data_IF_831656403282
#
_entry.id   IF_831656403282
#
_cell.length_a   1.000
_cell.length_b   1.000
_cell.length_c   1.000
_cell.angle_alpha   90.00
_cell.angle_beta   90.00
_cell.angle_gamma   90.00
#
_symmetry.space_group_name_H-M   'P 1'
#
loop_
_entity.id
_entity.type
_entity.pdbx_description
1 polymer ?
#
# COMPACT_ATOMS: atom_id res chain seq x y z
N UNK A 1 3.14 -2.97 -14.46
CA UNK A 1 2.93 -3.92 -15.72
C UNK A 1 1.64 -3.50 -16.92
N UNK A 2 1.58 -3.73 -18.02
CA UNK A 2 0.59 -3.28 -18.35
C UNK A 2 -0.79 -4.46 -18.71
N UNK A 3 -1.78 -4.42 -18.68
CA UNK A 3 -2.95 -5.11 -18.01
C UNK A 3 -3.65 -5.39 -19.31
N UNK A 4 -4.10 -6.39 -20.03
CA UNK A 4 -4.60 -6.99 -20.94
C UNK A 4 -6.13 -6.39 -20.44
N UNK A 5 -7.11 -5.46 -21.31
CA UNK A 5 -7.94 -5.02 -21.29
C UNK A 5 -9.01 -5.83 -21.93
N UNK A 6 -8.53 -5.85 -23.30
CA UNK A 6 -9.71 -6.76 -24.61
C UNK A 6 -9.25 -6.91 -25.51
N UNK A 7 -9.60 -8.38 -26.07
CA UNK A 7 -9.35 -9.49 -26.82
C UNK A 7 -10.55 -9.54 -27.95
N UNK A 8 -9.93 -9.05 -29.26
CA UNK A 8 -11.30 -9.50 -30.68
C UNK A 8 -10.77 -10.25 -31.28
N UNK A 9 -11.50 -11.70 -31.89
CA UNK A 9 -11.13 -12.18 -32.82
C UNK A 9 -12.24 -11.71 -34.19
N UNK A 10 -11.29 -12.21 -34.97
CA UNK A 10 -12.37 -11.44 -36.36
C UNK A 10 -11.98 -12.62 -37.01
N UNK A 11 -13.25 -13.34 -37.57
CA UNK A 11 -13.26 -14.25 -38.83
C UNK A 11 -12.33 -15.17 -38.50
N UNK A 12 -12.67 -15.92 -37.47
CA UNK A 12 -11.47 -17.54 -37.47
C UNK A 12 -12.52 -18.47 -37.08
N UNK A 13 -12.24 -19.50 -37.43
CA UNK A 13 -12.70 -20.71 -37.70
C UNK A 13 -12.13 -22.11 -37.14
N UNK A 14 -12.30 -22.86 -36.60
CA UNK A 14 -11.34 -24.34 -35.62
C UNK A 14 -12.76 -25.44 -35.83
N UNK A 15 -12.12 -26.10 -34.70
CA UNK A 15 -12.99 -27.74 -35.12
C UNK A 15 -13.18 -27.64 -36.46
N UNK A 16 -12.44 -27.85 -37.35
CA UNK A 16 -13.13 -28.21 -39.28
C UNK A 16 -13.94 -27.60 -39.50
N UNK A 17 -14.15 -26.09 -39.17
CA UNK A 17 -15.03 -25.40 -39.73
C UNK A 17 -16.22 -25.73 -39.64
N UNK A 18 -16.28 -25.90 -38.13
CA UNK A 18 -17.93 -26.81 -37.45
C UNK A 18 -18.15 -25.40 -36.34
N UNK A 19 -17.23 -24.59 -36.07
CA UNK A 19 -17.16 -23.29 -35.36
C UNK A 19 -16.64 -22.35 -35.93
N UNK A 20 -17.14 -21.31 -35.71
CA UNK A 20 -16.64 -19.86 -36.55
C UNK A 20 -17.45 -18.70 -35.55
N UNK A 21 -16.44 -18.01 -35.24
CA UNK A 21 -15.93 -16.74 -34.71
C UNK A 21 -15.81 -15.52 -35.69
N UNK A 22 -17.75 -14.98 -35.93
CA UNK A 22 -17.11 -14.22 -36.84
C UNK A 22 -16.38 -12.62 -36.39
N UNK A 23 -16.97 -11.99 -35.26
CA UNK A 23 -16.18 -10.85 -34.66
C UNK A 23 -16.74 -10.67 -33.42
N UNK A 24 -15.72 -11.26 -32.72
CA UNK A 24 -16.52 -11.37 -31.05
C UNK A 24 -15.31 -10.29 -30.01
N UNK A 25 -15.54 -9.88 -28.95
CA UNK A 25 -14.92 -9.00 -28.16
C UNK A 25 -14.66 -9.62 -26.82
N UNK A 26 -14.08 -10.05 -26.38
CA UNK A 26 -13.77 -10.24 -24.92
C UNK A 26 -13.29 -8.80 -23.75
N UNK A 27 -14.29 -8.22 -22.78
CA UNK A 27 -13.91 -7.55 -22.04
C UNK A 27 -13.53 -7.88 -20.59
N UNK A 28 -12.41 -7.65 -20.07
CA UNK A 28 -11.47 -7.48 -18.65
C UNK A 28 -11.90 -6.22 -18.08
N UNK A 29 -12.88 -5.47 -18.15
CA UNK A 29 -12.87 -4.22 -17.63
C UNK A 29 -11.83 -3.70 -16.71
N UNK A 30 -10.69 -3.28 -17.61
CA UNK A 30 -9.73 -2.33 -17.11
C UNK A 30 -8.32 -3.66 -16.47
N UNK A 31 -8.82 -4.78 -17.25
CA UNK A 31 -7.55 -5.44 -16.86
C UNK A 31 -8.14 -6.59 -15.30
N UNK A 32 -9.40 -7.05 -14.84
CA UNK A 32 -9.35 -7.62 -13.96
C UNK A 32 -9.37 -8.75 -14.39
N UNK A 33 -9.34 -9.88 -13.38
CA UNK A 33 -9.31 -10.95 -13.73
C UNK A 33 -10.59 -11.77 -13.96
N UNK A 34 -10.19 -12.26 -14.89
CA UNK A 34 -11.60 -13.40 -16.03
C UNK A 34 -11.69 -14.54 -16.17
N UNK A 35 -12.61 -15.07 -15.94
CA UNK A 35 -12.25 -16.75 -16.17
C UNK A 35 -13.54 -17.07 -17.64
N UNK A 36 -12.90 -17.76 -18.39
CA UNK A 36 -13.47 -17.90 -19.73
C UNK A 36 -13.43 -19.81 -19.63
N UNK A 37 -15.01 -19.94 -19.04
CA UNK A 37 -15.32 -21.55 -19.25
C UNK A 37 -15.86 -21.46 -20.54
N UNK A 38 -15.49 -23.02 -20.91
CA UNK A 38 -15.80 -23.47 -22.18
C UNK A 38 -15.84 -25.19 -21.51
N UNK A 39 -16.71 -25.87 -22.54
CA UNK A 39 -17.15 -27.12 -22.39
C UNK A 39 -15.87 -27.78 -22.86
N UNK A 40 -15.99 -28.60 -22.79
CA UNK A 40 -14.91 -29.68 -23.03
C UNK A 40 -14.92 -29.80 -24.46
N UNK A 41 -13.86 -29.66 -25.24
CA UNK A 41 -14.15 -29.70 -27.01
C UNK A 41 -14.51 -28.70 -27.59
N UNK A 42 -14.86 -27.42 -26.23
CA UNK A 42 -15.04 -26.50 -27.26
C UNK A 42 -14.11 -25.16 -27.44
N UNK A 43 -13.27 -25.78 -27.69
CA UNK A 43 -11.58 -24.83 -28.32
C UNK A 43 -10.92 -24.02 -27.10
N UNK A 44 -11.19 -24.67 -25.68
CA UNK A 44 -10.13 -23.41 -24.79
C UNK A 44 -8.68 -23.12 -25.44
N UNK A 45 -8.02 -24.37 -25.36
CA UNK A 45 -6.50 -24.61 -26.22
C UNK A 45 -6.27 -23.78 -27.54
N UNK A 46 -7.16 -23.92 -28.17
CA UNK A 46 -7.71 -22.51 -29.38
C UNK A 46 -8.08 -21.31 -29.62
N UNK A 47 -8.27 -20.84 -28.79
CA UNK A 47 -8.78 -19.70 -28.45
C UNK A 47 -7.83 -19.08 -27.33
N UNK A 48 -6.88 -19.53 -26.47
CA UNK A 48 -5.35 -19.45 -26.20
C UNK A 48 -4.33 -19.52 -27.05
N UNK A 49 -4.01 -20.20 -28.00
CA UNK A 49 -3.27 -20.54 -29.09
C UNK A 49 -3.83 -18.90 -29.46
N UNK A 50 -4.24 -18.76 -29.98
CA UNK A 50 -5.03 -17.51 -30.67
C UNK A 50 -4.17 -16.19 -29.92
N UNK A 51 -5.15 -15.99 -28.75
CA UNK A 51 -4.36 -14.59 -27.59
C UNK A 51 -2.76 -14.44 -27.49
N UNK A 52 -2.45 -15.98 -27.89
CA UNK A 52 -0.84 -15.44 -27.93
C UNK A 52 -0.52 -15.04 -29.31
N UNK A 53 -1.05 -15.47 -30.35
CA UNK A 53 -0.50 -14.51 -31.24
C UNK A 53 0.18 -13.10 -32.13
N UNK A 54 -0.69 -12.68 -31.15
CA UNK A 54 -0.48 -10.64 -30.94
C UNK A 54 0.94 -10.97 -30.85
N UNK A 55 0.58 -11.26 -29.79
CA UNK A 55 2.74 -10.97 -29.26
C UNK A 55 3.58 -11.97 -29.63
N UNK A 56 2.96 -13.62 -29.43
CA UNK A 56 4.46 -14.32 -30.27
C UNK A 56 3.77 -15.06 -31.50
N UNK A 57 3.72 -14.43 -32.80
CA UNK A 57 3.10 -15.20 -33.62
C UNK A 57 3.68 -16.49 -34.29
N UNK A 58 3.09 -17.41 -34.25
CA UNK A 58 3.28 -18.71 -34.61
C UNK A 58 3.38 -19.51 -33.44
N UNK A 59 3.33 -18.88 -32.35
CA UNK A 59 3.30 -19.95 -31.10
C UNK A 59 2.43 -21.28 -31.30
N UNK A 60 2.80 -22.32 -30.96
CA UNK A 60 2.07 -23.61 -30.67
C UNK A 60 1.52 -24.02 -29.20
N UNK A 61 0.16 -24.30 -29.11
CA UNK A 61 -0.21 -24.98 -27.98
C UNK A 61 -0.58 -26.40 -28.11
N UNK A 62 -0.32 -27.29 -27.51
CA UNK A 62 -0.69 -28.70 -27.84
C UNK A 62 0.37 -29.40 -28.51
N UNK A 63 1.25 -28.86 -29.10
CA UNK A 63 2.09 -29.05 -30.39
C UNK A 63 1.33 -28.99 -31.69
N UNK A 64 -0.44 -28.39 -32.12
CA UNK A 64 -0.92 -28.13 -32.85
C UNK A 64 -0.10 -26.81 -33.62
N UNK A 65 -0.08 -26.72 -34.90
CA UNK A 65 0.10 -25.49 -35.66
C UNK A 65 -1.01 -24.70 -35.95
N UNK A 66 -0.78 -22.86 -35.53
CA UNK A 66 -1.95 -22.52 -35.97
C UNK A 66 -2.23 -22.48 -37.36
N UNK A 67 -1.40 -22.72 -38.74
CA UNK A 67 -1.74 -23.23 -39.96
C UNK A 67 -3.02 -24.57 -40.02
N UNK A 68 -2.92 -25.04 -39.47
CA UNK A 68 -4.00 -26.47 -39.62
C UNK A 68 -5.29 -25.71 -39.54
N UNK A 69 -5.80 -24.37 -38.87
CA UNK A 69 -7.06 -23.93 -39.04
C UNK A 69 -7.17 -23.03 -40.17
N UNK A 70 -6.42 -22.92 -41.12
CA UNK A 70 -6.48 -22.13 -42.23
C UNK A 70 -6.22 -22.90 -43.79
N UNK A 71 -6.42 -23.88 -43.75
CA UNK A 71 -6.62 -25.14 -45.15
C UNK A 71 -7.87 -25.11 -45.73
N UNK A 72 -8.81 -24.11 -45.71
CA UNK A 72 -10.34 -24.51 -46.11
C UNK A 72 -10.96 -22.73 -46.84
N UNK A 73 -10.32 -22.08 -45.69
CA UNK A 73 -11.11 -20.63 -46.13
C UNK A 73 -9.50 -19.47 -46.57
N UNK A 74 -10.05 -18.61 -47.83
CA UNK A 74 -9.15 -17.51 -48.25
C UNK A 74 -9.38 -16.23 -47.54
N UNK A 75 -10.38 -15.89 -46.72
CA UNK A 75 -10.20 -14.69 -46.04
C UNK A 75 -9.48 -14.47 -44.88
N UNK A 76 -9.08 -13.34 -44.93
CA UNK A 76 -8.24 -13.27 -43.58
C UNK A 76 -8.61 -13.53 -41.79
N UNK A 77 -8.08 -13.84 -40.90
CA UNK A 77 -8.64 -13.37 -39.72
C UNK A 77 -7.36 -12.60 -39.17
N UNK A 78 -8.51 -11.69 -37.79
CA UNK A 78 -7.55 -11.16 -37.77
C UNK A 78 -7.63 -11.47 -35.62
N UNK A 79 -6.58 -10.87 -35.04
CA UNK A 79 -6.48 -11.25 -33.54
C UNK A 79 -6.10 -9.76 -32.94
N UNK A 80 -7.00 -9.57 -32.36
CA UNK A 80 -6.35 -8.14 -31.57
C UNK A 80 -6.85 -8.05 -30.02
N UNK A 81 -5.29 -7.76 -29.19
CA UNK A 81 -4.92 -7.42 -27.82
C UNK A 81 -4.85 -5.97 -27.59
N UNK A 82 -5.82 -5.65 -26.95
CA UNK A 82 -5.95 -4.29 -26.27
C UNK A 82 -5.45 -4.28 -24.84
N UNK A 83 -4.18 -3.30 -24.96
CA UNK A 83 -3.48 -3.65 -23.30
C UNK A 83 -3.97 -1.86 -22.49
N UNK A 84 -4.13 -2.05 -21.37
CA UNK A 84 -4.02 -0.83 -20.40
C UNK A 84 -2.51 -0.56 -20.19
N UNK A 85 -2.03 0.43 -20.32
CA UNK A 85 -0.87 1.19 -20.00
C UNK A 85 -0.89 1.27 -18.42
N UNK A 86 0.48 1.30 -18.36
CA UNK A 86 0.71 1.80 -16.72
C UNK A 86 0.37 3.52 -16.54
N UNK A 87 0.43 4.49 -15.07
CA UNK A 87 0.90 5.72 -15.40
C UNK A 87 -0.17 6.56 -16.12
N UNK A 88 -1.17 5.97 -16.49
CA UNK A 88 -2.11 6.70 -17.24
C UNK A 88 -1.48 6.93 -19.00
N UNK A 89 -0.74 6.26 -18.99
CA UNK A 89 -0.24 5.98 -20.56
C UNK A 89 -1.33 5.77 -21.53
N UNK A 90 -2.57 5.29 -21.46
CA UNK A 90 -3.56 4.87 -22.39
C UNK A 90 -3.28 3.67 -22.35
N UNK A 91 -3.78 3.25 -23.81
CA UNK A 91 -3.78 1.69 -24.07
C UNK A 91 -2.95 1.54 -25.64
N UNK A 92 -2.44 0.54 -25.56
CA UNK A 92 -2.09 -0.36 -26.78
C UNK A 92 -2.75 -1.16 -27.12
N UNK A 93 -3.13 -1.02 -28.86
CA UNK A 93 -3.71 -2.43 -29.28
C UNK A 93 -2.23 -3.30 -29.93
N UNK A 94 -2.59 -4.15 -29.78
CA UNK A 94 -1.31 -5.41 -30.62
C UNK A 94 -2.15 -6.50 -31.56
N UNK A 95 -1.89 -6.36 -32.78
CA UNK A 95 -3.02 -6.98 -33.97
C UNK A 95 -1.90 -8.04 -34.60
N UNK A 96 -2.55 -9.21 -35.12
CA UNK A 96 -2.35 -9.99 -35.93
C UNK A 96 -3.21 -10.28 -37.42
N UNK A 97 -2.68 -9.88 -38.44
CA UNK A 97 -3.42 -10.62 -39.58
C UNK A 97 -2.79 -11.70 -40.23
N UNK A 98 -3.77 -12.98 -40.25
CA UNK A 98 -3.71 -14.52 -40.51
C UNK A 98 -4.18 -14.84 -41.71
N UNK A 99 -3.15 -15.12 -42.64
CA UNK A 99 -4.11 -15.63 -44.00
C UNK A 99 -3.23 -16.86 -43.97
N UNK A 100 -4.09 -17.88 -45.54
CA UNK A 100 -3.28 -18.75 -46.20
C UNK A 100 -3.09 -18.31 -47.21
N UNK A 101 -1.59 -19.15 -47.29
CA UNK A 101 -1.41 -19.15 -48.53
C UNK A 101 -0.95 -20.26 -49.06
N UNK A 102 -1.43 -20.18 -50.32
CA UNK A 102 -1.68 -21.47 -51.15
C UNK A 102 0.00 -21.73 -52.08
N UNK A 103 0.79 -22.47 -51.65
CA UNK A 103 2.13 -22.91 -52.04
C UNK A 103 1.92 -24.16 -53.07
N UNK A 104 1.81 -23.99 -54.01
CA UNK A 104 1.76 -25.20 -55.17
C UNK A 104 3.00 -26.00 -55.37
N UNK A 105 3.28 -26.75 -54.44
CA UNK A 105 4.08 -27.86 -54.28
C UNK A 105 4.49 -28.49 -55.68
N UNK A 106 5.77 -28.74 -56.08
CA UNK A 106 5.89 -29.68 -57.57
C UNK A 106 5.85 -31.18 -57.26
N UNK A 107 5.62 -31.53 -55.98
CA UNK A 107 5.09 -33.09 -55.35
C UNK A 107 3.30 -33.09 -55.28
N UNK A 108 2.91 -32.27 -55.55
CA UNK A 108 1.10 -32.40 -55.42
C UNK A 108 0.48 -32.50 -53.90
N UNK A 109 1.59 -32.38 -52.93
CA UNK A 109 1.18 -32.16 -51.86
C UNK A 109 0.82 -31.10 -50.99
N UNK A 110 -0.24 -29.89 -51.38
CA UNK A 110 -0.64 -28.76 -50.45
C UNK A 110 -0.40 -28.59 -49.37
N UNK A 111 1.10 -28.12 -49.36
CA UNK A 111 1.76 -27.52 -47.57
C UNK A 111 0.98 -25.99 -47.86
N UNK A 112 -0.18 -25.86 -47.15
CA UNK A 112 -0.98 -24.51 -47.12
C UNK A 112 0.18 -23.61 -45.82
N UNK A 113 1.16 -22.62 -46.24
CA UNK A 113 1.61 -21.86 -45.57
C UNK A 113 0.76 -20.56 -44.91
N UNK A 114 1.48 -20.34 -43.69
CA UNK A 114 0.38 -19.28 -43.12
C UNK A 114 1.68 -17.77 -43.35
N UNK A 115 0.46 -16.53 -43.72
CA UNK A 115 1.36 -15.64 -44.05
C UNK A 115 0.44 -14.84 -42.90
N UNK A 116 1.65 -13.50 -42.47
CA UNK A 116 0.85 -12.81 -41.22
C UNK A 116 1.36 -11.29 -41.50
N UNK A 117 1.15 -10.62 -40.80
CA UNK A 117 2.17 -9.35 -40.57
C UNK A 117 1.03 -9.20 -39.01
N UNK A 118 2.55 -8.24 -38.45
CA UNK A 118 1.41 -7.87 -37.16
C UNK A 118 1.79 -5.79 -36.99
N UNK A 119 1.30 -5.39 -35.86
CA UNK A 119 0.72 -3.73 -36.17
C UNK A 119 0.59 -3.48 -34.50
N UNK A 120 0.74 -2.29 -34.57
CA UNK A 120 0.37 -1.64 -32.97
C UNK A 120 -0.52 -0.28 -33.42
N UNK A 121 -0.78 -0.17 -32.77
CA UNK A 121 -1.52 0.99 -32.61
C UNK A 121 -1.42 1.73 -30.73
N UNK A 122 -1.04 3.22 -30.34
CA UNK A 122 -1.27 3.47 -29.24
C UNK A 122 -2.07 4.75 -28.91
N UNK A 123 -3.00 4.97 -28.31
CA UNK A 123 -3.71 5.84 -28.13
C UNK A 123 -4.22 6.13 -26.68
N UNK A 124 -4.91 7.49 -26.34
CA UNK A 124 -4.36 8.11 -24.91
C UNK A 124 -6.75 7.39 -24.52
N UNK A 125 -7.21 7.50 -25.45
CA UNK A 125 -8.68 6.83 -25.33
C UNK A 125 -9.59 7.05 -26.54
N UNK A 126 -10.78 6.95 -26.88
CA UNK A 126 -10.84 5.83 -28.26
C UNK A 126 -10.05 7.46 -29.35
N UNK A 127 -10.29 5.87 -30.33
CA UNK A 127 -9.29 6.46 -31.54
C UNK A 127 -10.42 5.70 -32.34
N UNK A 128 -9.60 6.02 -34.25
CA UNK A 128 -10.47 5.32 -35.02
C UNK A 128 -9.54 4.30 -35.28
N UNK A 129 -8.60 4.04 -34.70
CA UNK A 129 -7.60 2.82 -34.67
C UNK A 129 -7.74 1.87 -33.40
N UNK A 130 -8.83 2.58 -31.96
CA UNK A 130 -8.57 1.49 -31.12
C UNK A 130 -9.63 0.35 -31.13
N UNK A 131 -9.44 -0.74 -30.22
CA UNK A 131 -9.96 -2.46 -30.70
C UNK A 131 -11.78 -1.82 -30.95
N UNK A 132 -12.40 -1.14 -31.32
CA UNK A 132 -13.81 -1.03 -31.70
C UNK A 132 -13.88 -0.50 -32.18
N UNK A 133 -13.25 0.60 -32.76
CA UNK A 133 -13.38 1.43 -34.00
C UNK A 133 -12.76 1.00 -35.54
N UNK A 134 -11.47 0.28 -34.72
CA UNK A 134 -10.47 -0.09 -35.96
C UNK A 134 -11.54 -0.83 -37.39
N UNK A 135 -11.22 -0.50 -38.21
CA UNK A 135 -12.31 -0.82 -39.81
C UNK A 135 -11.85 -2.27 -40.33
N UNK A 136 -11.47 -3.26 -39.69
CA UNK A 136 -10.73 -4.50 -40.42
C UNK A 136 -12.25 -5.09 -40.82
N UNK A 137 -13.54 -4.97 -40.41
CA UNK A 137 -14.75 -5.12 -40.70
C UNK A 137 -15.79 -4.40 -40.91
N UNK A 138 -16.33 -4.04 -41.84
CA UNK A 138 -17.33 -3.18 -42.27
C UNK A 138 -19.31 -4.31 -42.35
N UNK A 139 -19.85 -3.55 -41.97
CA UNK A 139 -21.37 -4.21 -41.85
C UNK A 139 -22.12 -3.16 -42.65
N UNK A 140 -22.24 -4.10 -43.64
CA UNK A 140 -23.02 -3.94 -45.11
C UNK A 140 -24.55 -4.31 -45.17
N UNK A 141 -25.28 -4.23 -45.05
CA UNK A 141 -26.70 -4.72 -44.67
C UNK A 141 -27.08 -5.82 -43.78
N UNK A 142 -26.33 -6.42 -43.18
CA UNK A 142 -26.39 -7.69 -42.15
C UNK A 142 -25.05 -8.60 -42.89
N UNK A 143 -24.41 -7.91 -43.66
CA UNK A 143 -23.18 -9.22 -44.06
C UNK A 143 -22.17 -8.15 -43.76
N UNK A 144 -21.19 -8.53 -42.82
CA UNK A 144 -20.10 -8.37 -42.45
C UNK A 144 -18.76 -8.75 -43.45
N UNK A 145 -18.25 -7.81 -44.00
CA UNK A 145 -17.15 -7.83 -44.78
C UNK A 145 -15.96 -7.59 -44.32
N UNK A 146 -15.62 -9.01 -44.42
CA UNK A 146 -13.83 -8.78 -43.49
C UNK A 146 -12.92 -7.99 -44.37
N UNK A 147 -12.24 -7.19 -44.24
CA UNK A 147 -11.47 -6.68 -45.11
C UNK A 147 -9.78 -7.76 -45.57
N UNK A 148 -9.75 -7.64 -46.52
CA UNK A 148 -8.91 -8.25 -47.19
C UNK A 148 -7.50 -8.12 -46.66
N UNK A 149 -6.70 -9.31 -46.66
CA UNK A 149 -5.26 -8.79 -46.37
C UNK A 149 -4.07 -8.00 -46.73
N UNK A 150 -4.00 -7.76 -48.04
CA UNK A 150 -3.65 -7.06 -48.22
C UNK A 150 -4.26 -5.30 -48.70
N UNK A 151 -4.99 -5.37 -48.64
CA UNK A 151 -6.03 -3.98 -47.95
C UNK A 151 -5.61 -3.59 -46.50
N UNK A 152 -5.81 -4.76 -45.67
CA UNK A 152 -4.97 -4.13 -44.03
C UNK A 152 -3.90 -4.07 -43.76
N UNK A 153 -2.78 -4.66 -44.62
CA UNK A 153 -1.46 -4.41 -44.53
C UNK A 153 -1.10 -2.91 -45.05
N UNK A 154 -1.76 -2.92 -46.30
CA UNK A 154 -1.25 -1.31 -47.12
C UNK A 154 -1.71 -0.48 -45.84
N UNK A 155 -3.33 -0.49 -45.53
CA UNK A 155 -4.17 0.61 -44.58
C UNK A 155 -2.55 0.62 -43.28
N UNK A 156 -1.95 -0.54 -42.63
CA UNK A 156 -1.24 -0.63 -41.29
C UNK A 156 -0.03 0.35 -41.84
N UNK A 157 0.43 -0.21 -43.17
CA UNK A 157 1.90 0.04 -43.60
C UNK A 157 2.04 1.58 -44.04
N UNK A 158 1.21 2.64 -44.77
CA UNK A 158 0.66 3.76 -44.44
C UNK A 158 0.78 4.62 -43.25
N UNK A 159 0.32 3.92 -42.06
CA UNK A 159 -0.34 4.70 -41.03
C UNK A 159 0.93 4.79 -40.53
N UNK A 160 2.04 3.34 -40.14
CA UNK A 160 3.07 3.46 -39.67
C UNK A 160 4.14 4.53 -40.58
N UNK A 161 3.75 4.70 -41.92
CA UNK A 161 4.69 5.36 -42.03
C UNK A 161 4.47 6.79 -41.91
N UNK A 162 3.47 7.21 -42.28
CA UNK A 162 3.04 8.64 -41.69
C UNK A 162 3.36 8.99 -40.31
N UNK A 163 3.12 8.00 -39.52
CA UNK A 163 3.27 8.31 -37.94
C UNK A 163 3.41 7.07 -37.10
N UNK A 164 5.07 7.13 -37.07
CA UNK A 164 5.40 5.67 -36.12
C UNK A 164 5.82 5.94 -34.77
N UNK A 165 5.28 6.62 -34.39
CA UNK A 165 5.38 7.21 -32.97
C UNK A 165 4.17 6.64 -32.47
N UNK A 166 2.55 6.52 -32.97
CA UNK A 166 1.68 6.26 -32.88
C UNK A 166 1.00 4.41 -33.43
N UNK A 167 1.42 4.40 -34.48
CA UNK A 167 1.48 2.80 -35.48
C UNK A 167 2.95 2.28 -35.49
N UNK A 168 2.59 0.78 -35.35
CA UNK A 168 3.58 0.63 -35.47
C UNK A 168 3.37 -1.20 -36.67
N UNK A 169 3.83 -0.92 -37.73
CA UNK A 169 3.72 -2.53 -38.87
C UNK A 169 4.63 -3.07 -39.00
N UNK A 170 4.64 -4.74 -38.67
CA UNK A 170 6.05 -5.46 -38.71
C UNK A 170 5.91 -6.60 -39.89
N UNK A 171 6.28 -6.96 -40.60
CA UNK A 171 6.36 -8.18 -41.25
C UNK A 171 6.75 -9.24 -40.64
N UNK A 172 6.47 -10.70 -41.19
CA UNK A 172 7.25 -12.05 -40.58
C UNK A 172 9.01 -11.70 -40.54
N UNK A 173 9.63 -10.72 -41.41
CA UNK A 173 11.18 -10.78 -41.18
C UNK A 173 11.11 -9.43 -40.39
N UNK A 174 10.05 -8.73 -39.43
CA UNK A 174 10.44 -7.58 -38.92
C UNK A 174 10.39 -8.22 -37.01
N UNK A 175 10.69 -9.60 -36.45
CA UNK A 175 10.60 -10.68 -35.82
C UNK A 175 10.78 -9.48 -34.16
N UNK A 176 12.70 -9.39 -34.70
CA UNK A 176 13.49 -9.12 -33.42
C UNK A 176 13.03 -7.47 -33.31
N UNK A 177 12.73 -6.68 -34.71
CA UNK A 177 11.98 -5.12 -34.43
C UNK A 177 11.19 -5.28 -33.79
N UNK A 178 9.72 -5.96 -33.99
CA UNK A 178 8.39 -6.62 -32.87
C UNK A 178 8.86 -6.54 -31.68
N UNK A 179 9.60 -7.30 -31.16
CA UNK A 179 9.83 -8.10 -30.29
C UNK A 179 10.52 -6.60 -29.36
N UNK A 180 11.18 -5.85 -30.27
CA UNK A 180 12.07 -4.83 -29.34
C UNK A 180 10.92 -3.61 -29.09
N UNK A 181 9.98 -3.80 -30.22
CA UNK A 181 9.32 -2.01 -29.40
C UNK A 181 7.86 -2.71 -28.94
N UNK A 182 7.40 -4.30 -28.68
CA UNK A 182 6.52 -4.71 -27.62
C UNK A 182 7.42 -4.35 -26.27
N UNK A 183 8.46 -4.78 -26.13
CA UNK A 183 9.62 -4.20 -25.32
C UNK A 183 9.33 -3.09 -24.46
N UNK A 184 9.46 -2.57 -25.24
CA UNK A 184 9.33 -0.17 -24.55
C UNK A 184 8.23 -0.20 -24.46
N UNK A 185 6.79 -0.96 -24.77
CA UNK A 185 5.73 -1.07 -23.26
C UNK A 185 5.77 -1.55 -22.66
N UNK A 186 6.79 -2.96 -22.20
CA UNK A 186 6.63 -3.62 -21.25
C UNK A 186 6.31 -5.05 -21.09
N UNK A 187 5.92 -5.38 -22.47
CA UNK A 187 5.67 -6.41 -22.82
C UNK A 187 6.41 -7.36 -23.40
N UNK A 188 7.25 -8.57 -22.49
CA UNK A 188 8.17 -9.59 -23.00
C UNK A 188 7.58 -10.38 -23.90
N UNK A 189 8.21 -10.72 -25.61
CA UNK A 189 7.70 -11.70 -26.31
C UNK A 189 8.71 -13.02 -25.53
N UNK A 190 9.25 -12.97 -24.38
CA UNK A 190 10.52 -14.06 -23.89
C UNK A 190 9.37 -14.86 -22.71
N UNK A 191 9.01 -13.86 -22.00
CA UNK A 191 8.05 -13.90 -20.63
C UNK A 191 6.70 -14.61 -21.20
N UNK A 192 6.31 -13.95 -22.10
CA UNK A 192 4.92 -15.29 -23.24
C UNK A 192 5.13 -16.40 -23.65
N UNK A 193 6.27 -16.49 -24.11
CA UNK A 193 6.82 -18.06 -24.83
C UNK A 193 7.10 -18.75 -23.26
N UNK A 194 8.48 -18.58 -22.86
CA UNK A 194 8.61 -19.50 -21.81
C UNK A 194 7.80 -19.39 -20.24
N UNK A 195 6.70 -18.24 -20.47
CA UNK A 195 6.21 -18.41 -18.96
C UNK A 195 4.77 -19.06 -19.67
N UNK A 196 4.33 -17.87 -20.30
CA UNK A 196 2.88 -18.09 -19.99
C UNK A 196 2.43 -19.22 -21.36
N UNK A 197 2.99 -19.58 -22.86
CA UNK A 197 2.66 -20.24 -23.35
C UNK A 197 2.80 -22.03 -22.76
N UNK A 198 4.19 -22.37 -22.09
CA UNK A 198 4.15 -23.17 -21.08
C UNK A 198 3.30 -24.11 -20.26
N UNK A 199 2.92 -22.75 -19.15
CA UNK A 199 1.61 -23.24 -18.37
C UNK A 199 0.33 -23.64 -19.53
N UNK A 200 0.03 -23.06 -20.48
CA UNK A 200 -0.66 -23.49 -21.13
C UNK A 200 -0.66 -24.64 -22.37
N UNK A 201 0.62 -24.89 -22.23
CA UNK A 201 1.01 -25.92 -23.32
C UNK A 201 0.41 -27.49 -22.16
N UNK A 202 0.41 -27.62 -21.47
CA UNK A 202 -0.02 -28.50 -20.40
C UNK A 202 -1.21 -28.21 -19.78
N UNK A 203 -2.34 -29.95 -20.34
CA UNK A 203 -4.05 -29.69 -19.30
C UNK A 203 -3.67 -29.59 -18.30
N UNK A 204 -2.76 -29.91 -17.37
CA UNK A 204 -2.87 -29.69 -16.12
C UNK A 204 -2.37 -28.40 -15.71
N UNK A 205 -2.10 -27.56 -16.91
CA UNK A 205 -1.74 -25.97 -16.33
C UNK A 205 -0.41 -25.79 -15.26
N UNK A 206 -1.21 -24.73 -13.99
CA UNK A 206 -0.16 -24.37 -13.24
C UNK A 206 -0.33 -25.77 -12.00
N UNK A 207 -1.03 -26.81 -12.27
CA UNK A 207 -1.38 -27.84 -11.03
C UNK A 207 -0.22 -28.71 -11.51
N UNK A 208 -0.02 -29.22 -12.56
CA UNK A 208 1.17 -29.68 -13.08
C UNK A 208 2.79 -29.16 -12.78
N UNK A 209 2.78 -28.32 -12.49
CA UNK A 209 3.83 -27.72 -12.41
C UNK A 209 4.41 -27.05 -10.80
N UNK A 210 3.34 -27.23 -10.06
CA UNK A 210 2.99 -27.64 -8.53
C UNK A 210 3.66 -28.44 -8.19
N UNK A 211 2.98 -29.84 -8.88
CA UNK A 211 2.86 -30.96 -8.10
C UNK A 211 4.64 -31.25 -8.92
N UNK A 212 5.05 -30.61 -9.85
CA UNK A 212 6.30 -31.55 -9.50
C UNK A 212 7.61 -30.45 -8.59
N UNK A 213 6.72 -29.48 -7.81
CA UNK A 213 7.49 -28.36 -6.63
C UNK A 213 6.80 -29.07 -5.43
N UNK A 214 7.71 -29.71 -4.69
CA UNK A 214 6.83 -30.25 -2.93
C UNK A 214 6.81 -28.83 -2.36
N UNK A 215 7.89 -27.78 -2.58
CA UNK A 215 8.01 -27.20 -1.47
C UNK A 215 8.25 -25.70 -2.22
N UNK A 216 8.28 -24.50 -1.73
CA UNK A 216 8.66 -23.00 -2.36
C UNK A 216 9.57 -22.83 -3.06
N UNK A 217 11.02 -23.46 -2.11
CA UNK A 217 12.35 -23.57 -2.37
C UNK A 217 12.05 -24.37 -4.19
N UNK A 218 11.94 -25.76 -4.52
CA UNK A 218 11.72 -26.25 -5.42
C UNK A 218 11.43 -25.45 -6.59
N UNK A 219 10.31 -24.47 -6.19
CA UNK A 219 8.98 -23.67 -7.39
C UNK A 219 10.21 -22.24 -7.65
N UNK A 220 11.29 -21.93 -6.34
CA UNK A 220 11.42 -20.94 -7.00
C UNK A 220 13.01 -21.39 -7.83
N UNK A 221 13.85 -22.60 -7.59
CA UNK A 221 15.00 -22.97 -8.18
C UNK A 221 14.64 -23.55 -9.09
N UNK A 222 13.70 -24.08 -9.26
CA UNK A 222 13.28 -25.15 -10.73
C UNK A 222 12.54 -24.51 -11.91
N UNK A 223 11.75 -23.62 -11.08
CA UNK A 223 11.19 -23.08 -12.15
C UNK A 223 11.44 -21.32 -12.47
N UNK A 224 11.35 -20.68 -11.06
CA UNK A 224 11.55 -19.72 -11.40
C UNK A 224 13.06 -19.33 -11.83
N UNK A 225 13.68 -19.38 -10.87
CA UNK A 225 15.26 -18.86 -11.20
C UNK A 225 15.58 -19.54 -12.90
N UNK A 226 15.10 -20.67 -13.19
CA UNK A 226 15.69 -21.37 -14.19
C UNK A 226 14.93 -20.63 -15.44
N UNK A 227 13.89 -19.83 -15.74
CA UNK A 227 12.83 -19.25 -16.37
C UNK A 227 13.55 -17.40 -16.53
N UNK A 228 13.94 -17.08 -15.08
CA UNK A 228 14.98 -15.81 -15.39
C UNK A 228 15.97 -15.94 -15.89
N UNK A 229 16.69 -16.83 -15.38
CA UNK A 229 18.08 -17.72 -16.22
C UNK A 229 17.70 -17.47 -18.03
N UNK A 230 16.54 -18.63 -18.06
CA UNK A 230 16.65 -18.31 -19.53
C UNK A 230 15.61 -17.28 -20.53
N UNK A 231 15.06 -15.89 -19.61
CA UNK A 231 15.25 -14.42 -20.11
C UNK A 231 15.91 -14.14 -20.16
N UNK A 232 17.09 -13.97 -19.24
CA UNK A 232 18.03 -12.86 -19.01
C UNK A 232 19.53 -13.40 -19.68
N UNK A 233 19.81 -14.90 -19.77
CA UNK A 233 21.14 -15.20 -20.16
C UNK A 233 20.75 -15.11 -21.73
N UNK A 234 21.54 -14.01 -22.40
CA UNK A 234 22.14 -13.57 -23.95
C UNK A 234 22.83 -13.43 -23.05
N UNK A 235 23.72 -12.54 -22.44
CA UNK A 235 25.02 -12.16 -21.84
C UNK A 235 25.05 -12.34 -20.63
N UNK A 236 26.74 -12.76 -19.91
CA UNK A 236 27.37 -12.97 -18.71
C UNK A 236 27.53 -11.85 -17.47
N UNK A 237 26.69 -10.49 -18.02
CA UNK A 237 26.77 -8.98 -17.52
C UNK A 237 25.62 -8.62 -16.98
N UNK A 238 24.57 -9.83 -17.87
CA UNK A 238 23.36 -9.78 -16.84
C UNK A 238 22.51 -10.51 -15.41
N UNK A 239 23.69 -11.51 -15.85
CA UNK A 239 23.58 -12.78 -14.62
C UNK A 239 24.61 -11.97 -13.47
N UNK A 240 25.36 -11.29 -13.50
CA UNK A 240 26.01 -10.33 -12.48
C UNK A 240 25.16 -9.34 -11.70
N UNK A 241 24.23 -8.81 -12.61
CA UNK A 241 23.52 -7.75 -12.36
C UNK A 241 22.12 -8.05 -11.68
N UNK A 242 21.83 -9.46 -11.85
CA UNK A 242 20.58 -10.28 -11.46
C UNK A 242 21.02 -10.15 -10.03
N UNK A 243 21.98 -11.12 -9.78
CA UNK A 243 23.02 -11.47 -8.54
C UNK A 243 23.24 -10.12 -7.63
N UNK A 244 23.36 -9.39 -8.06
CA UNK A 244 23.63 -7.72 -7.83
C UNK A 244 22.16 -7.42 -6.65
N UNK A 245 21.41 -7.20 -8.06
CA UNK A 245 19.92 -6.81 -7.44
C UNK A 245 19.46 -7.82 -6.17
N UNK A 246 19.02 -9.21 -6.88
CA UNK A 246 19.14 -9.90 -5.29
C UNK A 246 19.80 -9.98 -4.30
N UNK A 247 20.91 -9.43 -4.31
CA UNK A 247 21.99 -9.27 -3.15
C UNK A 247 21.60 -7.87 -2.04
N UNK A 248 21.12 -6.94 -3.38
CA UNK A 248 20.57 -5.73 -2.68
C UNK A 248 19.33 -5.65 -2.03
N UNK A 249 18.07 -6.58 -2.73
CA UNK A 249 16.90 -7.00 -2.36
C UNK A 249 16.87 -8.03 -0.86
N UNK A 250 17.85 -8.23 -0.34
CA UNK A 250 17.90 -9.31 0.14
C UNK A 250 18.36 -8.52 1.73
N UNK A 251 19.52 -7.72 1.65
CA UNK A 251 20.35 -6.53 2.14
C UNK A 251 18.44 -5.63 2.87
N UNK A 252 18.22 -5.40 1.75
CA UNK A 252 16.91 -4.75 2.45
C UNK A 252 15.89 -5.20 3.08
N UNK A 253 15.89 -6.31 2.98
CA UNK A 253 14.96 -6.99 3.74
C UNK A 253 15.57 -7.48 5.03
N UNK A 254 16.93 -7.56 5.21
CA UNK A 254 17.18 -7.99 6.49
C UNK A 254 17.19 -6.42 7.08
N UNK A 255 17.43 -5.21 6.41
CA UNK A 255 18.16 -3.90 6.74
C UNK A 255 16.19 -3.58 7.50
N UNK A 256 15.09 -3.94 7.03
CA UNK A 256 13.83 -3.46 7.37
C UNK A 256 13.14 -4.34 8.47
N UNK A 257 13.79 -5.83 8.79
CA UNK A 257 13.76 -6.57 10.01
C UNK A 257 14.69 -6.04 10.61
N UNK A 258 16.04 -5.15 10.65
CA UNK A 258 16.62 -4.62 12.08
C UNK A 258 15.42 -3.46 12.06
N UNK A 259 15.00 -2.35 11.00
CA UNK A 259 14.41 -1.45 11.77
C UNK A 259 13.33 -1.43 12.54
N UNK A 260 12.33 -2.93 11.83
CA UNK A 260 11.40 -3.60 12.80
C UNK A 260 11.44 -3.57 14.52
N UNK A 261 13.27 -4.61 14.39
CA UNK A 261 13.07 -4.75 15.91
C UNK A 261 13.40 -3.59 16.38
N UNK A 262 14.33 -2.28 15.88
CA UNK A 262 14.62 -1.14 16.79
C UNK A 262 13.52 -0.18 16.91
N UNK A 263 12.76 -0.32 16.25
CA UNK A 263 11.37 0.64 16.19
C UNK A 263 10.45 -0.13 17.21
N UNK A 264 10.31 -1.76 17.65
CA UNK A 264 10.17 -2.34 18.65
C UNK A 264 10.62 -2.17 20.51
N UNK A 265 11.86 -1.97 20.08
CA UNK A 265 12.86 -2.22 21.59
C UNK A 265 12.78 -0.05 21.62
N UNK A 266 11.80 0.72 20.55
CA UNK A 266 11.77 1.91 20.88
C UNK A 266 10.63 2.52 21.18
N UNK A 267 9.78 1.88 20.86
CA UNK A 267 8.40 1.98 21.62
C UNK A 267 8.55 1.58 22.97
N UNK A 268 9.08 0.27 23.60
CA UNK A 268 9.16 -0.47 24.68
C UNK A 268 9.59 0.48 25.57
N UNK A 269 10.76 1.27 25.01
CA UNK A 269 11.79 2.22 25.83
C UNK A 269 10.82 3.76 26.09
N UNK A 270 9.85 4.12 24.77
CA UNK A 270 8.98 5.44 24.73
C UNK A 270 7.68 4.82 26.16
N UNK A 271 7.38 3.63 26.13
CA UNK A 271 6.01 3.53 27.15
C UNK A 271 6.55 3.52 28.75
N UNK A 272 7.95 3.12 28.85
CA UNK A 272 8.89 2.54 30.34
C UNK A 272 9.01 4.23 30.28
N UNK A 273 9.46 5.28 29.52
CA UNK A 273 9.75 6.69 30.13
C UNK A 273 8.37 7.52 30.36
N UNK A 274 7.26 7.05 29.49
CA UNK A 274 5.83 7.66 29.87
C UNK A 274 5.59 7.26 31.44
N UNK A 275 5.75 6.09 31.79
CA UNK A 275 5.65 5.40 33.04
C UNK A 275 6.50 6.10 34.12
N UNK A 276 7.81 6.91 33.88
CA UNK A 276 8.18 8.09 34.65
C UNK A 276 7.80 9.25 35.01
N UNK A 277 6.81 9.85 33.45
CA UNK A 277 6.69 11.35 33.57
C UNK A 277 4.96 11.34 34.58
N UNK A 278 4.63 10.10 35.38
CA UNK A 278 3.39 9.83 35.95
C UNK A 278 4.22 10.11 37.29
N UNK A 279 5.15 9.18 37.67
CA UNK A 279 6.11 9.32 38.52
C UNK A 279 6.21 10.53 39.19
N UNK A 280 6.99 11.59 38.30
CA UNK A 280 7.62 12.74 38.72
C UNK A 280 6.10 13.63 38.92
N UNK A 281 5.42 13.67 38.33
CA UNK A 281 3.99 14.84 38.89
C UNK A 281 3.52 14.18 39.43
N UNK A 282 3.67 12.49 40.29
CA UNK A 282 2.92 12.73 41.76
C UNK A 282 4.11 13.17 42.90
N UNK A 283 5.59 12.90 42.53
CA UNK A 283 6.41 13.35 43.18
C UNK A 283 6.33 14.98 43.36
N UNK A 284 6.06 16.15 42.64
CA UNK A 284 5.61 17.38 42.73
C UNK A 284 4.26 17.73 42.81
N UNK A 285 3.40 16.89 43.14
CA UNK A 285 2.31 17.72 43.89
C UNK A 285 2.51 17.55 45.55
N UNK A 286 3.15 15.92 45.53
CA UNK A 286 3.89 15.34 47.06
C UNK A 286 4.47 16.57 47.86
N UNK A 287 5.66 17.45 47.13
CA UNK A 287 6.43 18.64 47.52
C UNK A 287 5.35 19.49 47.59
N UNK A 288 4.60 20.33 46.63
CA UNK A 288 3.38 21.31 46.56
C UNK A 288 2.77 20.97 48.43
N UNK A 289 1.94 20.27 48.05
CA UNK A 289 1.33 19.29 49.54
C UNK A 289 2.36 19.67 50.87
N UNK A 290 3.40 19.28 51.06
CA UNK A 290 4.68 19.23 51.88
C UNK A 290 4.54 20.89 52.40
N UNK A 291 5.28 21.92 51.47
CA UNK A 291 5.46 23.25 51.36
C UNK A 291 4.12 23.81 51.84
N UNK A 292 2.18 23.36 51.35
CA UNK A 292 1.45 24.16 52.10
C UNK A 292 1.12 23.88 53.28
N UNK A 293 1.67 22.30 53.86
CA UNK A 293 1.43 22.22 55.22
C UNK A 293 2.69 22.83 56.14
N UNK A 294 4.33 23.12 55.88
CA UNK A 294 4.85 23.94 56.41
C UNK A 294 4.54 25.34 56.55
N UNK A 295 3.72 26.11 55.75
CA UNK A 295 3.32 27.43 55.56
C UNK A 295 2.39 27.01 56.45
N UNK A 296 1.14 26.63 56.94
CA UNK A 296 0.20 26.12 57.76
C UNK A 296 0.79 26.54 59.31
N UNK A 297 1.93 25.58 59.24
CA UNK A 297 2.56 25.01 60.74
C UNK A 297 3.23 25.95 60.96
N UNK A 298 3.97 26.70 60.20
CA UNK A 298 4.64 28.19 60.37
C UNK A 298 3.47 29.30 60.91
N UNK A 299 2.15 29.33 60.31
CA UNK A 299 1.18 30.11 60.49
C UNK A 299 0.81 30.08 61.86
N UNK A 300 0.50 28.69 62.32
CA UNK A 300 -0.19 28.24 63.35
C UNK A 300 0.85 28.70 64.69
N UNK A 301 1.95 28.56 63.97
CA UNK A 301 3.24 28.51 65.56
C UNK A 301 3.32 30.03 65.56
N UNK A 302 3.32 31.25 64.65
CA UNK A 302 3.09 32.64 64.53
C UNK A 302 1.95 32.97 65.72
N UNK A 303 0.77 32.64 65.10
CA UNK A 303 -0.54 32.25 65.84
C UNK A 303 -0.09 32.53 67.20
N UNK A 304 0.14 31.29 67.37
CA UNK A 304 0.54 31.06 68.93
C UNK A 304 1.17 31.71 70.05
N UNK A 305 2.27 32.00 69.39
CA UNK A 305 3.42 32.71 70.12
C UNK A 305 2.58 34.16 70.15
N UNK A 306 1.96 34.74 69.24
CA UNK A 306 1.28 36.02 69.21
C UNK A 306 0.46 36.21 70.98
N UNK A 307 -0.74 34.57 71.20
CA UNK A 307 -1.11 34.67 71.86
C UNK A 307 -0.72 34.14 73.56
N UNK A 308 0.62 33.65 73.17
CA UNK A 308 1.67 33.30 74.49
C UNK A 308 1.91 35.00 75.12
N UNK A 309 1.68 35.93 74.14
CA UNK A 309 2.67 36.94 74.57
C UNK A 309 1.26 38.63 75.10
N UNK A 310 0.26 38.07 74.46
CA UNK A 310 -0.90 39.01 74.67
C UNK A 310 -1.23 38.38 76.42
N UNK A 311 -1.02 37.19 76.10
CA UNK A 311 -1.55 36.26 77.67
C UNK A 311 -0.62 36.51 78.95
N UNK A 312 0.96 36.60 78.36
CA UNK A 312 1.53 37.77 79.32
C UNK A 312 1.55 38.75 79.88
N UNK A 313 1.40 39.09 78.61
CA UNK A 313 1.06 41.25 79.16
C UNK A 313 -0.46 40.83 79.82
N UNK A 314 -1.77 40.48 79.74
CA UNK A 314 -2.67 40.30 80.22
C UNK A 314 -2.28 39.83 81.97
N UNK A 315 -1.16 38.48 82.01
CA UNK A 315 -1.05 38.61 84.12
C UNK A 315 -0.07 39.37 84.18
N UNK A 316 0.41 39.70 83.59
CA UNK A 316 1.29 40.93 84.24
C UNK A 316 0.32 42.51 84.44
N UNK A 317 0.08 42.84 83.46
CA UNK A 317 -1.57 43.26 84.06
C UNK A 317 -2.45 43.58 85.56
N UNK A 318 -2.63 42.10 85.52
CA UNK A 318 -3.44 41.58 86.74
C UNK A 318 -2.47 41.99 87.81
N UNK A 319 -1.20 41.06 87.94
CA UNK A 319 -0.09 41.26 88.95
C UNK A 319 -0.21 42.67 88.96
N UNK A 320 -0.01 44.09 88.14
CA UNK A 320 0.25 45.15 88.72
C UNK A 320 -1.33 45.25 89.29
N UNK A 321 -2.42 44.78 89.12
CA UNK A 321 -3.91 45.71 89.43
C UNK A 321 -4.17 44.95 90.75
N UNK A 322 -3.33 43.67 90.95
CA UNK A 322 -3.46 42.79 92.33
C UNK A 322 -2.49 43.51 93.53
N UNK A 323 -1.75 44.09 93.09
CA UNK A 323 -0.31 44.87 93.86
C UNK A 323 -1.40 46.27 94.23
N UNK A 324 -1.41 46.95 93.44
CA UNK A 324 -2.65 47.73 93.84
C UNK A 324 -3.38 48.00 94.93
N UNK A 325 -4.16 46.85 94.43
CA UNK A 325 -5.49 46.85 95.08
C UNK A 325 -4.61 46.73 96.61
N UNK A 326 -3.24 45.53 96.67
CA UNK A 326 -3.32 45.14 98.21
C UNK A 326 -2.23 46.23 99.02
N UNK A 327 -1.91 47.50 98.21
CA UNK A 327 -1.40 48.39 99.22
C UNK A 327 -2.62 49.27 99.19
N UNK A 328 -3.51 49.68 98.48
CA UNK A 328 -4.59 50.20 99.31
C UNK A 328 -5.40 49.72 100.04
N UNK A 329 -5.76 47.90 100.25
CA UNK A 329 -6.32 47.47 101.34
C UNK A 329 -4.67 48.01 102.53
N UNK A 330 -3.77 47.84 102.72
CA UNK A 330 -2.64 48.44 103.96
C UNK A 330 -2.90 49.78 103.80
N UNK A 331 -3.21 50.70 103.28
CA UNK A 331 -3.55 52.03 103.48
C UNK A 331 -4.84 52.40 104.17
N UNK A 332 -5.97 51.70 104.27
CA UNK A 332 -7.22 51.73 104.28
C UNK A 332 -7.60 51.21 106.03
N UNK A 333 -5.84 49.91 106.30
CA UNK A 333 -6.02 49.52 107.13
C UNK A 333 -5.13 50.06 108.65
N UNK A 334 -4.06 51.17 107.71
CA UNK A 334 -3.79 52.06 108.40
C UNK A 334 -4.53 53.14 109.11
N UNK A 335 -5.18 53.91 108.22
CA UNK A 335 -6.89 54.60 108.67
C UNK A 335 -7.76 54.33 109.09
N UNK A 336 -7.63 52.79 109.23
CA UNK A 336 -8.39 52.07 110.31
C UNK A 336 -7.99 52.49 111.94
N UNK A 337 -7.16 51.70 112.08
CA UNK A 337 -5.97 51.83 112.98
C UNK A 337 -5.69 53.25 113.29
N UNK A 338 -5.16 54.09 112.76
CA UNK A 338 -5.10 56.00 112.96
C UNK A 338 -6.55 56.02 113.82
N UNK A 339 -7.65 55.62 112.78
CA UNK A 339 -8.71 56.56 113.55
C UNK A 339 -9.30 55.38 114.85
N UNK A 340 -9.44 54.32 114.93
CA UNK A 340 -9.25 53.77 116.29
C UNK A 340 -8.45 54.36 117.59
N UNK A 341 -7.14 54.86 117.42
CA UNK A 341 -6.01 55.11 118.05
C UNK A 341 -6.65 56.53 118.06
N UNK A 342 -7.09 57.67 117.52
CA UNK A 342 -7.73 58.84 117.86
C UNK A 342 -8.99 58.67 118.75
N UNK A 343 -9.62 57.78 118.54
CA UNK A 343 -11.18 57.14 119.39
C UNK A 343 -10.89 56.85 120.46
N UNK A 344 -9.95 55.94 121.05
CA UNK A 344 -9.41 55.26 122.37
C UNK A 344 -8.40 56.71 122.72
N UNK A 345 -8.04 57.23 122.42
CA UNK A 345 -7.24 58.73 122.81
C UNK A 345 -8.21 59.84 123.54
N UNK A 346 -9.40 60.07 122.54
CA UNK A 346 -10.82 61.18 122.90
C UNK A 346 -11.36 60.33 124.30
N UNK A 347 -11.72 58.93 124.10
CA UNK A 347 -12.17 58.13 125.10
C UNK A 347 -11.32 58.14 126.55
N UNK A 348 -9.97 58.25 126.55
CA UNK A 348 -9.14 58.10 127.22
C UNK A 348 -9.31 59.65 127.85
N UNK A 349 -9.36 60.34 127.42
CA UNK A 349 -8.95 62.25 127.78
C UNK A 349 -10.26 62.94 128.31
N UNK A 350 -11.44 62.03 127.67
CA UNK A 350 -13.01 62.00 128.48
C UNK A 350 -12.98 61.38 129.69
N UNK A 351 -12.01 59.90 130.19
CA UNK A 351 -12.06 59.73 131.31
C UNK A 351 -11.43 59.47 132.08
N UNK A 352 -10.37 60.85 132.39
CA UNK A 352 -9.61 61.31 132.79
C UNK A 352 -10.04 63.02 133.36
N UNK A 353 -11.03 63.60 132.61
CA UNK A 353 -11.79 64.53 132.66
C UNK A 353 -12.78 63.82 133.39
N UNK A 354 -13.11 62.59 133.71
CA UNK A 354 -14.31 62.29 134.58
C UNK A 354 -13.93 62.09 135.86
N UNK A 355 -12.37 62.84 136.73
CA UNK A 355 -11.57 62.43 137.78
C UNK A 355 -11.25 63.43 138.34
N UNK A 356 -11.23 64.17 137.68
CA UNK A 356 -11.30 65.95 138.38
C UNK A 356 -12.62 66.42 138.73
#
# INVERSE_FOLDING_TARGET
MPKINRIRIINFSYNNDHRHIIDETFNFYGGENGLLSLANGGGKSVLVQLFLQPVVPGMKIQGRPLADFFKRRKQPSYVLLEWKLDGGGGYLLTGIALASMEVRGLDGDERSRLRYFTFTTRYPQSHAFDIAHIELVKKRGGLLEVMPFREAAGLMGEKARRDPLHFGYFTRDDGELYASHLASFGISQEEWRNVIARINDSEGGLEEIFLKCRNSDQLLNTWLIKTVEKALYRDREDARRLEEMLGNLVSEIIENEEYIIDKEILEEFADGVGGLGELFVALLEGLEEERNLKGILAALSHALAGEIVQMQDKKAAGEREIHFCRTEKEHIQLEERSATYYRKRKSYESMHLAWE
#
